data_IF_302513253697
#
_entry.id   IF_302513253697
#
_cell.length_a   1.000
_cell.length_b   1.000
_cell.length_c   1.000
_cell.angle_alpha   90.00
_cell.angle_beta   90.00
_cell.angle_gamma   90.00
#
_symmetry.space_group_name_H-M   'P 1'
#
loop_
_entity.id
_entity.type
_entity.pdbx_description
1 polymer ?
#
# COMPACT_ATOMS: atom_id res chain seq x y z
N UNK A 1 8.50 1.65 6.88
CA UNK A 1 8.30 1.57 5.28
C UNK A 1 7.22 3.04 4.85
N UNK A 2 7.03 3.77 5.93
CA UNK A 2 6.39 4.79 5.67
C UNK A 2 7.36 5.97 5.14
N UNK A 3 6.20 6.61 4.50
CA UNK A 3 6.69 7.72 3.13
C UNK A 3 7.16 6.62 1.92
N UNK A 4 7.46 5.72 1.63
CA UNK A 4 7.93 5.54 0.41
C UNK A 4 7.12 4.88 -0.42
N UNK A 5 7.66 6.15 -1.64
CA UNK A 5 6.60 6.16 -2.87
C UNK A 5 6.85 4.48 -3.80
N UNK A 6 6.36 3.56 -4.37
CA UNK A 6 7.09 2.41 -4.83
C UNK A 6 5.85 1.90 -6.26
N UNK A 7 6.08 1.84 -6.98
CA UNK A 7 5.86 0.68 -7.78
C UNK A 7 4.83 -0.85 -7.26
N UNK A 8 3.51 -1.13 -7.65
CA UNK A 8 3.19 -2.00 -6.97
C UNK A 8 1.98 -2.49 -8.29
N UNK A 9 1.44 -3.62 -8.49
CA UNK A 9 0.83 -4.75 -8.84
C UNK A 9 -0.14 -4.23 -8.80
N UNK A 10 -1.36 -3.95 -9.48
CA UNK A 10 -3.18 -3.54 -9.24
C UNK A 10 -3.52 -4.52 -10.12
N UNK A 11 -4.85 -5.20 -10.01
CA UNK A 11 -5.41 -6.59 -10.63
C UNK A 11 -6.80 -6.58 -9.75
N UNK A 12 -7.77 -5.60 -10.11
CA UNK A 12 -8.90 -6.03 -9.13
C UNK A 12 -10.00 -4.90 -10.22
N UNK A 13 -11.05 -5.30 -10.36
CA UNK A 13 -12.56 -4.97 -10.65
C UNK A 13 -13.78 -4.25 -9.66
N UNK A 14 -13.41 -4.48 -8.59
CA UNK A 14 -14.09 -3.89 -7.20
C UNK A 14 -13.59 -3.26 -6.14
N UNK A 15 -12.45 -2.56 -6.67
CA UNK A 15 -11.16 -2.17 -5.34
C UNK A 15 -11.73 -1.00 -4.99
N UNK A 16 -12.73 -0.33 -5.53
CA UNK A 16 -13.15 1.29 -5.31
C UNK A 16 -13.18 1.22 -3.52
N UNK A 17 -12.66 2.11 -2.45
CA UNK A 17 -12.71 1.88 -1.19
C UNK A 17 -13.85 2.67 -0.62
N UNK A 18 -14.97 2.21 -0.29
CA UNK A 18 -16.58 2.78 -0.24
C UNK A 18 -16.75 2.73 1.75
N UNK A 19 -17.65 4.11 2.11
CA UNK A 19 -17.44 3.66 3.98
C UNK A 19 -19.59 4.31 3.80
N UNK A 20 -20.03 3.36 4.61
CA UNK A 20 -21.57 4.11 5.23
C UNK A 20 -21.67 5.66 4.85
N UNK A 21 -20.77 6.34 6.02
CA UNK A 21 -20.93 7.53 5.69
C UNK A 21 -19.07 7.98 6.34
N UNK A 22 -19.57 9.58 6.49
CA UNK A 22 -18.13 9.78 6.60
C UNK A 22 -17.27 9.82 8.30
N UNK A 23 -18.13 9.46 9.09
CA UNK A 23 -17.66 9.11 10.67
C UNK A 23 -16.61 8.04 10.70
N UNK A 24 -16.49 6.46 9.82
CA UNK A 24 -15.68 5.97 9.10
C UNK A 24 -14.83 6.17 8.86
N UNK A 25 -14.76 7.07 7.87
CA UNK A 25 -13.10 7.60 7.46
C UNK A 25 -12.64 8.55 8.86
N UNK A 26 -13.37 9.49 8.92
CA UNK A 26 -12.81 10.05 10.39
C UNK A 26 -12.10 9.27 10.96
N UNK A 27 -12.62 8.59 11.35
CA UNK A 27 -12.34 7.65 12.99
C UNK A 27 -10.83 6.63 11.86
N UNK A 28 -10.61 6.31 10.90
CA UNK A 28 -9.60 5.93 10.15
C UNK A 28 -8.93 6.88 10.22
N UNK A 29 -8.92 8.08 9.85
CA UNK A 29 -7.45 9.22 10.37
C UNK A 29 -7.68 9.16 11.26
N UNK A 30 -8.27 9.44 12.55
CA UNK A 30 -8.00 9.89 13.85
C UNK A 30 -7.75 8.91 14.46
N UNK A 31 -7.15 7.55 14.20
CA UNK A 31 -6.45 6.22 14.75
C UNK A 31 -5.40 5.80 13.73
N UNK A 32 -4.75 6.76 12.30
CA UNK A 32 -3.87 6.30 11.60
C UNK A 32 -3.84 5.12 11.06
N UNK A 33 -5.24 4.48 11.12
CA UNK A 33 -5.42 3.61 10.31
C UNK A 33 -5.18 3.29 8.32
N UNK A 34 -4.84 5.17 8.07
CA UNK A 34 -4.87 4.69 6.28
C UNK A 34 -3.35 4.53 5.95
N UNK A 35 -3.46 2.85 5.96
CA UNK A 35 -1.62 2.64 5.65
C UNK A 35 -1.41 3.12 4.08
N UNK A 36 -1.76 2.54 3.03
CA UNK A 36 -1.36 2.59 1.91
C UNK A 36 -2.13 3.62 1.20
N UNK A 37 -2.00 4.56 0.16
CA UNK A 37 -2.65 5.57 -0.37
C UNK A 37 -1.81 5.44 -1.93
N UNK A 38 -2.66 5.37 -3.04
CA UNK A 38 -1.74 5.94 -4.78
C UNK A 38 -1.75 7.50 -4.49
N UNK A 39 -0.67 7.32 -5.21
CA UNK A 39 -0.25 9.02 -5.39
C UNK A 39 -0.03 9.39 -6.90
N UNK A 40 0.05 10.24 -7.17
CA UNK A 40 0.61 10.74 -8.41
C UNK A 40 2.14 10.52 -8.58
N UNK A 41 2.57 11.17 -9.77
CA UNK A 41 3.77 11.35 -10.33
C UNK A 41 4.94 12.19 -9.25
N UNK A 42 4.02 13.06 -8.24
CA UNK A 42 4.74 13.93 -7.45
C UNK A 42 4.80 13.28 -6.18
N UNK A 43 4.38 12.22 -5.99
CA UNK A 43 4.45 11.20 -4.49
C UNK A 43 3.11 11.99 -3.57
N UNK A 44 2.28 12.98 -4.28
CA UNK A 44 0.96 13.29 -3.49
C UNK A 44 0.09 12.29 -3.90
N UNK A 45 -1.14 11.89 -2.79
CA UNK A 45 -2.45 11.63 -2.74
C UNK A 45 -2.80 11.90 -3.72
N UNK A 46 -4.01 10.67 -4.52
CA UNK A 46 -4.37 11.22 -5.68
C UNK A 46 -5.63 10.66 -5.76
N UNK A 47 -6.74 11.54 -6.52
CA UNK A 47 -8.33 10.53 -7.10
C UNK A 47 -8.26 10.65 -8.73
N UNK A 48 -6.95 11.08 -9.49
CA UNK A 48 -7.01 10.98 -10.75
C UNK A 48 -7.16 9.92 -11.56
N UNK A 49 -7.70 8.97 -12.06
CA UNK A 49 -7.53 8.03 -12.91
C UNK A 49 -6.46 8.12 -14.24
N UNK A 50 -5.45 7.26 -14.29
CA UNK A 50 -5.47 5.95 -13.76
C UNK A 50 -4.92 5.86 -12.53
N UNK A 51 -3.73 6.84 -11.65
CA UNK A 51 -2.94 6.51 -10.84
C UNK A 51 -3.63 6.78 -9.59
N UNK A 52 -5.11 6.61 -9.57
CA UNK A 52 -5.79 5.96 -8.87
C UNK A 52 -6.73 5.14 -9.62
N UNK A 53 -6.54 3.95 -9.39
CA UNK A 53 -7.23 3.15 -10.41
C UNK A 53 -8.97 2.60 -10.42
N UNK A 54 -9.10 2.85 -9.28
CA UNK A 54 -10.32 2.34 -8.42
C UNK A 54 -11.26 3.59 -8.31
N UNK A 55 -10.37 5.02 -8.02
CA UNK A 55 -11.41 6.01 -7.35
C UNK A 55 -11.97 5.74 -5.88
N UNK A 56 -10.94 5.49 -5.18
CA UNK A 56 -10.89 5.71 -4.10
C UNK A 56 -10.61 6.81 -3.43
N UNK A 57 -11.38 7.29 -2.49
CA UNK A 57 -11.31 8.71 -1.77
C UNK A 57 -10.08 9.06 -1.04
N UNK A 58 -9.28 10.09 -1.25
CA UNK A 58 -8.43 10.36 -0.97
C UNK A 58 -7.08 9.39 -1.17
N UNK A 59 -7.04 8.65 -2.52
CA UNK A 59 -6.10 7.24 -2.82
C UNK A 59 -6.04 6.62 -2.03
N UNK A 60 -7.35 6.29 -1.04
CA UNK A 60 -7.09 4.87 -0.11
C UNK A 60 -6.77 3.69 -0.75
N UNK A 61 -5.89 2.95 -0.33
CA UNK A 61 -5.25 1.48 -1.39
C UNK A 61 -5.25 0.48 0.10
N UNK A 62 -4.91 0.84 0.79
CA UNK A 62 -5.26 -0.50 2.28
C UNK A 62 -5.07 0.25 3.74
N UNK A 63 -5.96 -0.58 4.56
CA UNK A 63 -5.64 0.13 5.69
C UNK A 63 -5.45 -0.79 6.61
N UNK A 64 -5.42 -0.29 8.09
CA UNK A 64 -4.83 -1.43 9.04
C UNK A 64 -5.83 -1.18 10.39
N UNK A 65 -5.64 -2.22 11.48
CA UNK A 65 -6.22 -2.23 12.37
C UNK A 65 -5.52 -1.11 13.75
N UNK A 66 -6.26 -0.97 14.64
CA UNK A 66 -5.86 0.47 15.64
C UNK A 66 -4.34 -0.43 16.02
N UNK A 67 -4.53 -1.60 16.22
CA UNK A 67 -3.01 -2.20 17.08
C UNK A 67 -2.20 -2.27 16.05
N UNK A 68 -1.97 -2.11 14.67
CA UNK A 68 -1.04 -2.19 13.71
C UNK A 68 -1.20 -3.91 13.23
N UNK A 69 -1.82 -4.64 13.92
CA UNK A 69 -1.64 -6.10 13.50
C UNK A 69 -2.29 -6.70 12.42
N UNK A 70 -3.19 -6.54 11.85
CA UNK A 70 -4.01 -6.52 10.49
C UNK A 70 -4.21 -5.49 9.40
N UNK A 71 -3.13 -5.68 8.93
CA UNK A 71 -3.54 -4.62 7.17
C UNK A 71 -3.85 -5.66 6.21
N UNK A 72 -5.00 -5.13 5.59
CA UNK A 72 -5.89 -4.73 4.35
C UNK A 72 -5.46 -3.82 3.36
N UNK A 73 -5.16 -4.69 2.00
CA UNK A 73 -5.20 -3.91 1.11
C UNK A 73 -5.19 -4.06 -0.36
N UNK A 74 -5.41 -3.37 -1.25
CA UNK A 74 -5.77 -3.81 -2.43
C UNK A 74 -4.75 -4.33 -3.81
N UNK A 75 -3.52 -3.91 -3.72
CA UNK A 75 -1.79 -3.69 -4.50
C UNK A 75 -1.70 -5.47 -3.70
N UNK A 76 -1.18 -5.82 -4.91
CA UNK A 76 -0.87 -7.25 -4.88
C UNK A 76 1.09 -6.99 -4.26
N UNK A 77 1.27 -6.45 -3.13
CA UNK A 77 3.02 -7.05 -2.89
C UNK A 77 3.73 -8.23 -3.68
N UNK A 78 3.00 -9.33 -2.90
CA UNK A 78 3.23 -10.52 -3.50
C UNK A 78 3.46 -10.79 -4.96
N UNK A 79 3.27 -9.86 -5.72
CA UNK A 79 3.71 -10.54 -7.00
C UNK A 79 4.60 -9.44 -7.67
N UNK A 80 5.37 -8.95 -6.41
CA UNK A 80 7.02 -7.68 -6.64
C UNK A 80 7.58 -7.77 -5.77
N UNK A 81 8.07 -8.96 -4.77
CA UNK A 81 9.29 -9.56 -4.03
C UNK A 81 10.27 -9.37 -4.46
N UNK A 82 10.35 -9.57 -6.20
CA UNK A 82 11.85 -9.52 -6.55
C UNK A 82 11.91 -8.76 -8.00
N UNK A 83 12.81 -8.48 -7.38
CA UNK A 83 13.09 -7.12 -9.09
C UNK A 83 12.82 -7.31 -9.93
N UNK A 84 12.78 -8.54 -10.79
CA UNK A 84 12.62 -9.24 -11.84
C UNK A 84 11.28 -9.13 -12.09
N UNK A 85 10.42 -9.46 -11.24
CA UNK A 85 8.80 -8.62 -11.38
C UNK A 85 8.06 -7.69 -11.46
N UNK A 86 9.28 -6.93 -11.30
CA UNK A 86 8.47 -5.53 -11.75
C UNK A 86 8.60 -4.42 -12.52
N UNK A 87 7.31 -4.15 -13.32
CA UNK A 87 7.08 -3.39 -14.72
C UNK A 87 8.36 -2.77 -15.04
N UNK A 88 8.60 -1.94 -14.45
CA UNK A 88 9.21 -0.63 -14.19
C UNK A 88 9.96 -0.75 -13.00
N UNK A 89 11.80 0.08 -13.26
CA UNK A 89 12.76 0.19 -12.32
C UNK A 89 13.49 1.00 -12.53
N UNK A 90 14.14 2.10 -11.65
CA UNK A 90 15.04 3.36 -12.01
C UNK A 90 16.36 2.09 -12.41
N UNK A 91 17.09 3.05 -13.51
CA UNK A 91 18.29 1.97 -14.37
C UNK A 91 19.35 1.96 -13.14
N UNK A 92 19.76 2.46 -12.44
CA UNK A 92 20.54 2.76 -11.28
C UNK A 92 20.20 1.72 -10.02
N UNK A 93 18.93 0.92 -9.61
CA UNK A 93 19.03 0.01 -8.79
C UNK A 93 19.17 -1.04 -9.45
N UNK A 94 20.33 -1.96 -8.33
CA UNK A 94 21.23 -2.75 -8.47
C UNK A 94 20.43 -3.59 -8.07
N UNK A 95 19.23 -3.61 -7.16
CA UNK A 95 18.68 -4.52 -5.97
C UNK A 95 18.18 -5.55 -6.78
N UNK A 96 18.17 -6.99 -6.13
CA UNK A 96 17.11 -8.23 -6.91
C UNK A 96 15.60 -8.58 -5.68
N UNK A 97 16.28 -7.67 -4.99
CA UNK A 97 14.87 -8.13 -3.96
C UNK A 97 14.44 -6.60 -3.81
N UNK A 98 13.04 -7.04 -4.11
CA UNK A 98 12.46 -5.75 -4.16
C UNK A 98 11.83 -5.08 -2.64
N UNK A 99 11.93 -3.42 -2.71
CA UNK A 99 11.36 -3.20 -1.19
C UNK A 99 10.28 -3.53 -0.30
N UNK A 100 9.10 -4.25 -1.51
CA UNK A 100 7.91 -5.10 -1.24
C UNK A 100 8.14 -6.07 -0.37
N UNK A 101 9.64 -7.07 -0.79
CA UNK A 101 10.06 -7.74 0.36
C UNK A 101 9.60 -7.43 1.57
N UNK A 102 10.32 -6.39 2.47
CA UNK A 102 9.97 -6.11 3.55
C UNK A 102 8.76 -5.85 4.13
N UNK A 103 7.59 -6.12 3.90
CA UNK A 103 6.55 -6.34 4.37
C UNK A 103 6.58 -7.62 4.87
N UNK A 104 6.94 -8.28 4.40
CA UNK A 104 6.96 -9.96 4.78
C UNK A 104 7.74 -9.87 5.86
N UNK A 105 9.40 -9.60 5.40
CA UNK A 105 10.15 -9.62 6.27
C UNK A 105 9.91 -9.41 7.95
N UNK A 106 9.07 -7.76 7.85
CA UNK A 106 8.47 -7.23 9.30
C UNK A 106 7.37 -8.51 9.28
N UNK A 107 6.87 -9.19 8.56
CA UNK A 107 5.76 -9.50 9.36
C UNK A 107 6.51 -11.23 10.03
N UNK A 108 7.92 -11.58 9.44
CA UNK A 108 8.28 -12.83 9.94
C UNK A 108 9.11 -12.52 11.47
N UNK A 109 9.61 -11.35 11.14
CA UNK A 109 10.58 -10.67 12.32
C UNK A 109 9.42 -10.49 13.81
N UNK A 110 8.29 -9.85 13.09
CA UNK A 110 7.50 -9.70 14.60
C UNK A 110 6.86 -11.11 15.10
N UNK A 111 6.33 -11.78 14.51
CA UNK A 111 6.52 -13.39 14.89
C UNK A 111 8.01 -14.39 15.96
N UNK A 112 9.00 -14.08 15.24
CA UNK A 112 10.16 -14.49 15.71
C UNK A 112 10.87 -13.85 16.79
N UNK A 113 10.65 -12.29 16.94
CA UNK A 113 11.04 -11.59 17.93
C UNK A 113 9.48 -11.41 18.96
N UNK A 114 9.78 -12.22 19.67
CA UNK A 114 9.02 -11.84 21.14
C UNK A 114 9.63 -12.09 21.97
N UNK A 115 10.29 -10.64 22.73
CA UNK A 115 10.34 -10.48 24.40
C UNK A 115 9.12 -10.67 25.00
#
# INVERSE_FOLDING_TARGET
MENSVLGVWIAHGEGRFTFRNNNVLQKLKENHCLAIKYTDDHGNPTECYPLNPNGSTEGIAGICSVDGRHLAMMPHPERCTRMWQWPWTPNDWKYTISPWQRIFDNAYTWCVTED
#
